data_IF_898821421331
#
_entry.id   IF_898821421331
#
_cell.length_a   1.000
_cell.length_b   1.000
_cell.length_c   1.000
_cell.angle_alpha   90.00
_cell.angle_beta   90.00
_cell.angle_gamma   90.00
#
_symmetry.space_group_name_H-M   'P 1'
#
loop_
_entity.id
_entity.type
_entity.pdbx_description
1 polymer ?
#
# COMPACT_ATOMS: atom_id res chain seq x y z
N UNK A 1 -25.39 24.88 -47.23
CA UNK A 1 -24.94 23.95 -45.88
C UNK A 1 -23.63 23.65 -45.90
N UNK A 2 -22.52 24.21 -45.78
CA UNK A 2 -21.16 23.82 -46.06
C UNK A 2 -20.90 22.81 -44.66
N UNK A 3 -20.88 21.88 -44.43
CA UNK A 3 -19.81 21.31 -43.46
C UNK A 3 -18.91 21.61 -43.50
N UNK A 4 -18.27 22.24 -42.08
CA UNK A 4 -16.71 22.64 -42.24
C UNK A 4 -16.11 21.24 -42.33
N UNK A 5 -14.69 21.50 -43.44
CA UNK A 5 -14.17 20.72 -43.14
C UNK A 5 -13.16 20.18 -41.73
N UNK A 6 -13.12 18.90 -41.00
CA UNK A 6 -12.18 18.83 -40.45
C UNK A 6 -11.08 19.47 -40.09
N UNK A 7 -10.87 20.50 -39.21
CA UNK A 7 -9.47 21.16 -39.39
C UNK A 7 -8.27 20.38 -39.05
N UNK A 8 -7.74 20.09 -39.61
CA UNK A 8 -6.09 19.54 -39.45
C UNK A 8 -5.59 19.94 -38.03
N UNK A 9 -5.34 19.46 -37.55
CA UNK A 9 -4.15 20.01 -36.12
C UNK A 9 -2.78 19.50 -36.67
N UNK A 10 -2.08 20.66 -37.15
CA UNK A 10 -1.24 20.16 -37.63
C UNK A 10 0.27 20.58 -36.89
N UNK A 11 1.31 20.18 -36.67
CA UNK A 11 2.31 20.59 -35.83
C UNK A 11 2.56 21.97 -36.08
N UNK A 12 2.34 22.71 -37.20
CA UNK A 12 2.00 24.06 -37.98
C UNK A 12 0.78 25.28 -36.97
N UNK A 13 -0.09 24.43 -36.65
CA UNK A 13 -1.66 24.89 -35.80
C UNK A 13 -1.03 25.30 -34.53
N UNK A 14 -0.05 24.05 -33.76
CA UNK A 14 0.51 24.37 -32.50
C UNK A 14 1.43 25.71 -32.48
N UNK A 15 2.13 25.87 -33.16
CA UNK A 15 3.09 26.76 -33.45
C UNK A 15 2.65 28.30 -33.43
N UNK A 16 0.84 28.53 -33.90
CA UNK A 16 0.36 30.10 -33.65
C UNK A 16 0.06 30.14 -32.62
N UNK A 17 0.74 29.54 -31.55
CA UNK A 17 0.06 29.64 -30.25
C UNK A 17 1.72 30.26 -29.28
N UNK A 18 1.20 31.19 -28.81
CA UNK A 18 2.41 31.70 -27.72
C UNK A 18 2.80 30.19 -26.81
N UNK A 19 3.92 30.77 -26.11
CA UNK A 19 4.23 29.72 -24.96
C UNK A 19 4.00 29.91 -23.92
N UNK A 20 3.24 30.86 -23.22
CA UNK A 20 2.12 31.01 -22.21
C UNK A 20 1.00 30.13 -22.44
N UNK A 21 0.68 29.43 -23.70
CA UNK A 21 -0.34 28.92 -23.80
C UNK A 21 -0.31 27.26 -24.04
N UNK A 22 -0.96 26.38 -22.95
CA UNK A 22 -1.15 24.77 -23.38
C UNK A 22 -1.48 24.27 -24.67
N UNK A 23 -2.02 24.91 -25.62
CA UNK A 23 -2.27 24.97 -27.06
C UNK A 23 -0.59 24.44 -28.05
N UNK A 24 0.28 25.12 -27.17
CA UNK A 24 1.64 25.34 -28.10
C UNK A 24 2.41 24.19 -27.96
N UNK A 25 1.96 23.10 -26.52
CA UNK A 25 2.71 21.92 -26.33
C UNK A 25 1.72 20.84 -26.92
N UNK A 26 0.66 21.06 -27.70
CA UNK A 26 -0.59 20.26 -28.13
C UNK A 26 -1.04 20.02 -26.90
N UNK A 27 -1.49 20.18 -26.17
CA UNK A 27 -2.80 19.99 -24.98
C UNK A 27 -3.80 21.24 -25.36
N UNK A 28 -5.06 20.82 -25.25
CA UNK A 28 -6.21 21.36 -25.97
C UNK A 28 -7.55 21.29 -24.92
N UNK A 29 -7.31 22.20 -23.53
CA UNK A 29 -8.69 21.76 -22.61
C UNK A 29 -9.71 22.58 -23.73
N UNK A 30 -10.68 21.53 -22.97
CA UNK A 30 -11.95 21.92 -23.81
C UNK A 30 -13.00 22.37 -21.97
N UNK A 31 -13.54 23.16 -22.55
CA UNK A 31 -14.34 23.47 -20.81
C UNK A 31 -13.73 23.89 -19.40
N UNK A 32 -13.09 25.01 -20.09
CA UNK A 32 -12.19 25.97 -19.16
C UNK A 32 -13.46 26.17 -17.83
N UNK A 33 -12.57 25.99 -16.54
CA UNK A 33 -13.58 26.08 -15.32
C UNK A 33 -14.63 25.82 -14.90
N UNK A 34 -14.80 24.49 -15.58
CA UNK A 34 -16.02 23.60 -15.51
C UNK A 34 -15.60 22.64 -14.72
N UNK A 35 -16.48 21.39 -13.87
CA UNK A 35 -16.02 20.25 -12.97
C UNK A 35 -16.00 19.45 -13.85
N UNK A 36 -16.19 19.45 -15.48
CA UNK A 36 -15.95 18.71 -16.58
C UNK A 36 -14.70 19.28 -17.44
N UNK A 37 -13.76 19.37 -17.07
CA UNK A 37 -12.78 20.20 -17.94
C UNK A 37 -12.21 18.73 -18.54
N UNK A 38 -12.23 18.53 -20.15
CA UNK A 38 -11.89 17.57 -20.52
C UNK A 38 -10.30 17.93 -21.08
N UNK A 39 -9.61 16.96 -21.60
CA UNK A 39 -8.15 17.02 -22.11
C UNK A 39 -8.15 16.29 -23.61
N UNK A 40 -7.46 17.36 -24.80
CA UNK A 40 -7.44 16.77 -25.82
C UNK A 40 -5.70 16.52 -26.20
N UNK A 41 -4.81 15.54 -26.38
CA UNK A 41 -3.35 16.09 -26.03
C UNK A 41 -3.30 15.20 -27.89
N UNK A 42 -2.43 16.32 -28.35
CA UNK A 42 -1.41 15.60 -29.78
C UNK A 42 -0.65 15.23 -28.98
N UNK A 43 -0.23 13.83 -29.17
CA UNK A 43 0.76 13.18 -28.57
C UNK A 43 1.70 13.26 -29.15
N UNK A 44 2.08 13.53 -30.63
CA UNK A 44 3.65 13.66 -31.44
C UNK A 44 4.30 14.98 -30.61
N UNK A 45 3.34 15.96 -30.75
CA UNK A 45 3.86 17.46 -29.91
C UNK A 45 4.55 17.18 -28.48
N UNK A 46 3.16 16.54 -28.08
CA UNK A 46 3.55 16.35 -26.07
C UNK A 46 4.49 15.78 -26.27
N UNK A 47 4.96 14.48 -26.61
CA UNK A 47 5.92 13.56 -26.62
C UNK A 47 7.12 14.13 -27.11
N UNK A 48 7.32 14.62 -28.17
CA UNK A 48 8.28 15.65 -29.32
C UNK A 48 9.18 16.63 -27.81
N UNK A 49 8.19 17.39 -27.61
CA UNK A 49 9.12 18.23 -26.63
C UNK A 49 9.28 17.84 -25.27
N UNK A 50 8.52 17.19 -24.35
CA UNK A 50 8.86 16.36 -22.82
C UNK A 50 9.63 15.26 -23.12
N UNK A 51 10.30 15.18 -24.57
CA UNK A 51 11.05 13.89 -24.87
C UNK A 51 10.37 12.80 -24.58
N UNK A 52 9.27 12.57 -24.18
CA UNK A 52 8.64 10.85 -23.44
C UNK A 52 8.15 10.19 -24.55
N UNK A 53 9.05 9.67 -25.65
CA UNK A 53 8.58 8.96 -26.57
C UNK A 53 8.37 7.07 -26.45
N UNK A 54 8.30 6.60 -25.31
CA UNK A 54 7.71 5.45 -24.87
C UNK A 54 6.47 5.02 -24.98
N UNK A 55 5.43 6.52 -24.44
CA UNK A 55 4.15 6.28 -24.42
C UNK A 55 3.54 6.76 -25.74
N UNK A 56 4.80 7.07 -27.06
CA UNK A 56 4.22 6.88 -28.30
C UNK A 56 3.75 5.65 -28.88
N UNK A 57 4.37 4.46 -28.06
CA UNK A 57 4.31 3.00 -29.01
C UNK A 57 3.20 2.48 -28.13
N UNK A 58 2.50 2.79 -27.09
CA UNK A 58 0.81 1.98 -26.63
C UNK A 58 -0.50 2.99 -27.68
N UNK A 59 -0.27 3.95 -28.14
CA UNK A 59 -1.14 4.82 -28.90
C UNK A 59 -1.35 4.36 -30.26
N UNK A 60 -1.19 3.34 -30.67
CA UNK A 60 -1.18 3.06 -32.12
C UNK A 60 -2.22 2.53 -32.71
N UNK A 61 -3.62 2.23 -31.47
CA UNK A 61 -4.74 1.71 -31.92
C UNK A 61 -5.54 2.48 -31.87
N UNK A 62 -5.43 3.59 -32.05
CA UNK A 62 -6.50 4.67 -32.44
C UNK A 62 -6.42 5.72 -33.54
N UNK A 63 -6.60 5.07 -34.40
CA UNK A 63 -6.76 5.17 -36.04
C UNK A 63 -7.75 6.48 -36.55
N UNK A 64 -8.32 6.84 -36.17
CA UNK A 64 -9.41 7.72 -36.50
C UNK A 64 -9.71 9.10 -35.77
N UNK A 65 -8.81 9.15 -34.55
CA UNK A 65 -8.35 10.90 -34.46
C UNK A 65 -7.07 10.80 -34.22
N UNK A 66 -7.13 12.04 -34.89
CA UNK A 66 -5.55 13.15 -34.46
C UNK A 66 -5.14 13.86 -33.19
N UNK A 67 -6.22 13.51 -32.42
CA UNK A 67 -5.64 13.92 -31.02
C UNK A 67 -6.37 12.16 -30.13
N UNK A 68 -5.77 12.61 -29.50
CA UNK A 68 -5.56 11.70 -28.00
C UNK A 68 -6.95 12.31 -26.87
N UNK A 69 -7.35 11.43 -26.49
CA UNK A 69 -8.29 11.49 -25.12
C UNK A 69 -7.72 10.85 -23.78
N UNK A 70 -7.46 11.41 -22.79
CA UNK A 70 -6.92 10.19 -21.77
C UNK A 70 -8.49 9.86 -21.71
N UNK A 71 -8.56 8.32 -20.67
CA UNK A 71 -9.22 7.84 -20.50
C UNK A 71 -9.76 8.31 -19.04
N UNK A 72 -8.88 9.31 -18.28
CA UNK A 72 -9.84 9.44 -16.84
C UNK A 72 -9.55 10.70 -17.02
N UNK A 73 -10.16 11.34 -15.92
CA UNK A 73 -9.90 13.06 -15.44
C UNK A 73 -8.26 12.88 -15.01
N UNK A 74 -9.12 12.50 -13.30
CA UNK A 74 -7.60 12.10 -12.51
C UNK A 74 -6.97 10.66 -12.28
N UNK A 75 -5.59 11.50 -11.74
CA UNK A 75 -5.10 10.05 -11.03
C UNK A 75 -6.09 8.94 -10.73
N UNK A 76 -6.63 9.28 -9.33
CA UNK A 76 -7.35 8.50 -8.74
C UNK A 76 -8.58 8.18 -9.08
N UNK A 77 -8.96 8.10 -10.29
CA UNK A 77 -10.24 7.47 -10.82
C UNK A 77 -9.78 6.22 -11.16
N UNK A 78 -8.71 5.66 -11.43
CA UNK A 78 -7.82 4.45 -11.76
C UNK A 78 -8.13 3.78 -10.23
N UNK A 79 -8.65 2.45 -10.13
CA UNK A 79 -8.79 1.73 -8.80
C UNK A 79 -7.17 1.50 -8.73
N UNK A 80 -6.38 1.09 -9.29
CA UNK A 80 -5.07 0.84 -8.86
C UNK A 80 -4.17 2.23 -8.70
N UNK A 81 -4.05 3.16 -8.61
CA UNK A 81 -3.91 4.23 -8.18
C UNK A 81 -4.34 4.53 -6.60
N UNK A 82 -5.89 4.56 -6.63
CA UNK A 82 -6.51 4.32 -5.00
C UNK A 82 -5.61 3.28 -4.35
N UNK A 83 -5.37 2.09 -4.61
CA UNK A 83 -5.20 1.22 -3.82
C UNK A 83 -3.72 1.13 -3.67
N UNK A 84 -2.39 1.79 -4.88
CA UNK A 84 -0.83 2.01 -4.25
C UNK A 84 -1.08 2.81 -3.52
N UNK A 85 -1.66 4.40 -3.16
CA UNK A 85 -1.66 4.83 -2.33
C UNK A 85 -2.03 4.44 -0.94
N UNK A 86 -3.12 3.70 -1.05
CA UNK A 86 -3.84 3.57 0.60
C UNK A 86 -2.81 2.34 1.18
N UNK A 87 -2.10 1.25 0.27
CA UNK A 87 -1.21 0.43 0.48
C UNK A 87 0.19 1.37 1.11
N UNK A 88 0.99 2.06 0.10
CA UNK A 88 1.90 3.38 0.23
C UNK A 88 1.41 3.87 1.59
N UNK A 89 0.39 4.49 2.15
CA UNK A 89 0.12 4.89 3.24
C UNK A 89 0.47 3.89 4.74
N UNK A 90 -0.04 2.63 4.45
CA UNK A 90 -0.08 1.75 5.87
C UNK A 90 1.29 1.17 5.84
N UNK A 91 2.24 0.82 4.13
CA UNK A 91 4.01 1.03 4.67
C UNK A 91 4.38 2.18 5.22
N UNK A 92 4.23 2.85 4.67
CA UNK A 92 4.88 4.71 5.73
C UNK A 92 4.57 4.34 7.39
N UNK A 93 3.29 4.37 7.35
CA UNK A 93 2.77 3.87 8.71
C UNK A 93 3.93 3.02 9.49
N UNK A 94 3.82 1.57 9.08
CA UNK A 94 4.55 0.91 9.67
C UNK A 94 6.06 1.49 9.69
N UNK A 95 6.98 1.56 9.02
CA UNK A 95 8.25 2.11 8.82
C UNK A 95 8.35 3.20 10.31
N UNK A 96 7.89 4.52 9.70
CA UNK A 96 8.14 5.47 10.14
C UNK A 96 7.39 5.80 11.57
N UNK A 97 6.55 5.15 11.28
CA UNK A 97 5.69 5.36 13.07
C UNK A 97 5.52 4.12 13.74
N UNK A 98 5.38 2.97 13.33
CA UNK A 98 4.58 1.48 14.36
C UNK A 98 5.91 1.03 15.13
N UNK A 99 6.88 0.55 13.92
CA UNK A 99 8.04 -0.01 14.07
C UNK A 99 9.01 0.57 15.19
N UNK A 100 9.24 2.04 14.74
CA UNK A 100 10.08 2.70 15.82
C UNK A 100 9.61 2.78 16.94
N UNK A 101 8.12 2.77 17.31
CA UNK A 101 7.41 3.03 18.82
C UNK A 101 7.77 1.47 19.07
N UNK A 102 7.08 0.62 18.78
CA UNK A 102 7.76 -0.92 19.08
C UNK A 102 9.04 -1.38 19.77
N UNK A 103 9.59 -0.91 18.81
CA UNK A 103 11.39 -1.29 18.84
C UNK A 103 11.46 -0.71 20.43
N UNK A 104 11.58 1.05 20.61
CA UNK A 104 11.69 1.61 21.41
C UNK A 104 11.18 1.05 23.06
N UNK A 105 9.66 0.79 22.80
CA UNK A 105 9.28 0.03 24.19
C UNK A 105 10.00 -0.87 24.29
N UNK A 106 10.27 -1.92 23.49
CA UNK A 106 11.10 -3.56 23.79
C UNK A 106 12.22 -3.25 24.17
N UNK A 107 13.14 -1.88 23.70
CA UNK A 107 14.33 -1.64 24.41
C UNK A 107 14.39 -0.89 25.92
N UNK A 108 13.44 -0.58 26.28
CA UNK A 108 13.28 0.47 27.60
C UNK A 108 12.88 -1.05 28.62
N UNK A 109 12.54 -2.59 28.17
CA UNK A 109 12.62 -3.47 29.07
C UNK A 109 13.84 -4.32 29.23
N UNK A 110 14.66 -4.10 30.35
CA UNK A 110 15.42 -4.46 30.85
C UNK A 110 15.24 -5.51 32.21
N UNK A 111 16.55 -6.21 32.40
CA UNK A 111 16.69 -6.61 33.83
C UNK A 111 17.45 -5.67 34.78
N UNK A 112 16.99 -5.88 35.68
CA UNK A 112 17.99 -5.28 36.95
C UNK A 112 18.92 -6.09 37.60
N UNK A 113 20.06 -5.61 37.65
CA UNK A 113 21.54 -5.87 37.76
C UNK A 113 21.43 -6.04 39.63
N UNK A 114 21.40 -6.85 40.62
CA UNK A 114 21.54 -7.03 41.84
C UNK A 114 23.06 -7.04 42.06
N UNK A 115 23.35 -6.28 43.16
CA UNK A 115 24.46 -6.21 43.92
C UNK A 115 24.48 -7.25 45.39
N UNK A 116 24.92 -7.64 45.79
CA UNK A 116 25.35 -8.12 47.22
C UNK A 116 24.53 -7.10 48.75
N UNK A 117 24.97 -5.57 48.06
CA UNK A 117 24.22 -4.50 49.13
C UNK A 117 22.49 -4.40 48.93
N UNK A 118 22.14 -5.11 47.87
CA UNK A 118 20.75 -5.25 47.91
C UNK A 118 20.05 -6.55 47.55
N UNK A 119 20.75 -7.61 49.00
CA UNK A 119 20.44 -8.45 49.98
C UNK A 119 19.87 -8.33 51.40
N UNK A 120 18.65 -7.82 51.79
CA UNK A 120 18.26 -7.62 52.72
C UNK A 120 18.81 -8.80 54.14
N UNK A 121 18.81 -10.13 53.61
CA UNK A 121 19.72 -11.02 54.64
C UNK A 121 20.99 -10.47 55.04
N UNK A 122 21.40 -10.10 53.81
CA UNK A 122 23.19 -9.73 54.11
C UNK A 122 23.17 -8.17 55.00
N UNK A 123 21.91 -7.37 55.07
CA UNK A 123 21.61 -6.28 55.82
C UNK A 123 21.47 -6.71 57.22
N UNK A 124 20.81 -7.77 57.22
CA UNK A 124 20.28 -7.76 58.55
C UNK A 124 21.08 -8.70 59.44
N UNK A 125 21.98 -9.22 58.64
CA UNK A 125 23.69 -10.00 59.36
C UNK A 125 23.29 -12.03 58.96
N UNK A 126 22.12 -12.00 58.38
CA UNK A 126 21.58 -13.37 58.79
C UNK A 126 22.17 -14.08 57.68
N UNK A 127 23.32 -13.22 56.73
CA UNK A 127 24.11 -14.27 55.60
C UNK A 127 25.60 -13.68 55.60
N UNK A 128 26.35 -14.10 55.02
CA UNK A 128 28.13 -13.56 54.67
C UNK A 128 27.82 -13.20 53.65
N UNK A 129 28.84 -12.16 52.76
CA UNK A 129 29.01 -11.50 51.83
C UNK A 129 29.26 -12.51 50.55
N UNK A 130 29.66 -13.61 50.97
CA UNK A 130 29.83 -14.53 49.61
C UNK A 130 28.72 -15.26 49.57
N UNK A 131 27.37 -15.53 50.13
CA UNK A 131 26.58 -15.98 50.34
C UNK A 131 25.40 -14.59 49.58
N UNK A 132 25.35 -13.46 50.00
CA UNK A 132 24.95 -12.86 49.66
C UNK A 132 25.29 -12.26 47.88
N UNK A 133 26.29 -12.42 47.63
CA UNK A 133 27.29 -12.32 46.17
C UNK A 133 26.36 -13.46 44.94
N UNK A 134 26.24 -14.77 45.88
CA UNK A 134 25.67 -15.54 45.38
C UNK A 134 23.99 -15.32 44.84
N UNK A 135 23.35 -14.87 46.27
CA UNK A 135 21.61 -14.53 45.79
C UNK A 135 21.95 -13.41 44.89
N UNK A 136 22.83 -12.39 44.87
CA UNK A 136 22.88 -11.25 44.80
C UNK A 136 22.71 -11.64 42.33
N UNK A 137 23.67 -12.63 41.91
CA UNK A 137 23.46 -13.80 40.78
C UNK A 137 22.44 -14.39 40.39
N UNK A 138 21.71 -14.54 41.46
CA UNK A 138 20.70 -15.71 40.77
C UNK A 138 19.66 -14.77 40.69
N UNK A 139 19.54 -13.28 41.82
CA UNK A 139 18.66 -12.54 41.26
C UNK A 139 18.29 -11.82 40.32
N UNK A 140 19.87 -11.38 39.47
CA UNK A 140 19.96 -11.05 38.63
C UNK A 140 19.89 -11.55 37.77
N UNK A 141 19.88 -13.10 37.32
CA UNK A 141 19.74 -13.93 36.19
C UNK A 141 17.82 -14.03 36.22
N UNK A 142 17.61 -14.54 37.07
CA UNK A 142 15.70 -14.40 37.03
C UNK A 142 14.88 -13.14 36.41
N UNK A 143 16.26 -11.92 36.98
CA UNK A 143 15.63 -10.70 36.51
C UNK A 143 15.52 -10.31 34.94
N UNK A 144 16.71 -10.79 34.72
CA UNK A 144 16.97 -10.82 32.92
C UNK A 144 15.97 -11.59 32.38
N UNK A 145 15.61 -13.13 33.49
CA UNK A 145 14.81 -14.07 32.54
C UNK A 145 13.66 -13.25 32.43
N UNK A 146 13.00 -12.82 33.52
CA UNK A 146 11.28 -12.40 33.60
C UNK A 146 11.66 -10.80 32.68
N UNK A 147 12.41 -10.48 32.42
CA UNK A 147 12.28 -8.99 31.74
C UNK A 147 12.41 -9.57 29.98
N UNK A 148 13.64 -10.83 29.59
CA UNK A 148 13.45 -11.42 28.26
C UNK A 148 11.68 -11.79 27.87
N UNK A 149 10.77 -12.63 28.93
CA UNK A 149 9.85 -13.46 28.69
C UNK A 149 8.81 -12.09 28.52
N UNK A 150 8.59 -10.68 29.54
CA UNK A 150 7.96 -9.58 29.01
C UNK A 150 8.22 -9.12 27.61
N UNK A 151 9.21 -8.99 27.42
CA UNK A 151 9.81 -8.22 25.93
C UNK A 151 8.85 -9.23 24.98
N UNK A 152 9.52 -10.59 25.45
CA UNK A 152 8.63 -11.85 23.82
C UNK A 152 7.31 -11.80 24.14
N UNK A 153 6.75 -11.58 25.14
CA UNK A 153 5.17 -11.57 24.73
C UNK A 153 5.04 -9.73 24.88
N UNK A 154 5.50 -8.66 24.92
CA UNK A 154 4.70 -7.57 24.34
C UNK A 154 5.12 -7.67 22.89
N UNK A 155 6.07 -8.46 22.45
CA UNK A 155 6.75 -8.76 21.10
C UNK A 155 5.79 -9.11 20.32
N UNK A 156 5.48 -9.78 20.27
CA UNK A 156 4.33 -11.29 20.37
C UNK A 156 3.06 -10.35 19.81
N UNK A 157 2.66 -9.70 21.16
CA UNK A 157 1.03 -9.15 20.92
C UNK A 157 1.01 -7.94 20.74
N UNK A 158 2.24 -7.06 20.69
CA UNK A 158 2.38 -6.00 19.30
C UNK A 158 2.38 -6.43 18.25
N UNK A 159 3.46 -7.05 17.59
CA UNK A 159 3.27 -7.55 15.97
C UNK A 159 1.74 -7.92 15.63
N UNK A 160 0.99 -8.90 16.19
CA UNK A 160 -0.32 -9.57 16.05
C UNK A 160 -1.47 -8.58 16.39
N UNK A 161 -1.14 -7.54 17.06
CA UNK A 161 -2.43 -6.89 16.88
C UNK A 161 -1.83 -5.22 15.72
N UNK A 162 -1.30 -5.33 15.43
CA UNK A 162 -0.35 -4.40 14.24
C UNK A 162 -0.60 -5.37 13.03
N UNK A 163 -0.75 -6.55 13.03
CA UNK A 163 -0.83 -7.43 11.71
C UNK A 163 -2.32 -7.52 11.71
N UNK A 164 -2.96 -7.34 12.74
CA UNK A 164 -4.45 -7.43 12.38
C UNK A 164 -5.07 -5.95 12.05
N UNK A 165 -4.71 -5.19 12.64
CA UNK A 165 -5.15 -3.46 12.02
C UNK A 165 -4.65 -3.34 10.32
N UNK A 166 -3.23 -4.36 10.35
CA UNK A 166 -2.65 -4.32 8.36
C UNK A 166 -4.42 -5.00 8.01
N UNK A 167 -4.33 -5.77 8.80
CA UNK A 167 -5.37 -6.64 7.43
C UNK A 167 -6.62 -6.26 7.45
N UNK A 168 -7.42 -5.47 8.61
CA UNK A 168 -8.15 -4.52 8.78
C UNK A 168 -8.37 -3.49 7.71
N UNK A 169 -7.23 -2.94 7.40
CA UNK A 169 -7.29 -1.69 6.60
C UNK A 169 -7.21 -2.11 5.26
N UNK A 170 -6.54 -3.25 4.85
CA UNK A 170 -6.24 -3.78 3.57
C UNK A 170 -7.91 -4.02 2.89
N UNK A 171 -8.53 -4.72 3.77
CA UNK A 171 -10.04 -5.43 3.35
C UNK A 171 -11.05 -3.88 3.48
N UNK A 172 -10.99 -2.90 4.46
CA UNK A 172 -11.94 -1.99 4.28
C UNK A 172 -11.26 -1.03 2.90
N UNK A 173 -9.79 -1.16 2.34
CA UNK A 173 -9.64 -1.09 1.20
C UNK A 173 -10.11 -1.43 0.09
N UNK A 174 -10.51 -2.99 0.04
CA UNK A 174 -11.06 -3.86 -0.70
C UNK A 174 -12.46 -3.43 -0.57
N UNK A 175 -13.03 -3.19 0.40
CA UNK A 175 -14.46 -3.18 0.76
C UNK A 175 -15.09 -1.89 -0.33
N UNK A 176 -13.96 -0.51 0.18
CA UNK A 176 -14.55 1.00 -0.25
C UNK A 176 -13.99 0.60 -1.76
N UNK A 177 -13.67 -0.12 -2.49
CA UNK A 177 -13.22 -0.13 -4.12
C UNK A 177 -14.34 -1.10 -4.38
N UNK A 178 -14.86 -2.28 -3.87
CA UNK A 178 -15.97 -2.64 -4.40
C UNK A 178 -17.19 -1.88 -4.34
N UNK A 179 -17.30 -1.19 -3.29
CA UNK A 179 -18.60 -0.03 -3.18
C UNK A 179 -18.40 0.98 -4.12
N UNK A 180 -16.89 1.42 -4.48
CA UNK A 180 -17.28 2.79 -5.32
C UNK A 180 -17.29 2.06 -6.74
N UNK A 181 -17.45 0.83 -7.22
CA UNK A 181 -17.66 0.14 -8.46
C UNK A 181 -19.06 -0.89 -8.44
N UNK A 182 -20.09 -0.11 -7.60
CA UNK A 182 -21.23 -0.76 -7.30
C UNK A 182 -21.68 -2.05 -6.98
N UNK A 183 -20.69 -2.03 -5.85
CA UNK A 183 -21.11 -3.75 -4.83
C UNK A 183 -22.25 -2.96 -3.51
N UNK A 184 -23.26 -3.04 -3.43
CA UNK A 184 -24.60 -2.78 -2.52
C UNK A 184 -24.54 -3.67 -1.41
N UNK A 185 -24.36 -4.64 -0.93
CA UNK A 185 -24.36 -5.62 -0.06
C UNK A 185 -24.02 -4.97 1.18
N UNK A 186 -24.48 -5.42 2.79
CA UNK A 186 -24.26 -5.43 3.70
C UNK A 186 -23.33 -5.93 4.39
N UNK A 187 -23.17 -7.63 3.37
CA UNK A 187 -22.12 -8.67 4.07
C UNK A 187 -21.32 -8.86 3.68
N UNK A 188 -20.04 -8.03 3.65
CA UNK A 188 -18.53 -8.73 3.29
C UNK A 188 -17.96 -9.77 3.84
N UNK A 189 -17.53 -10.85 2.70
CA UNK A 189 -16.86 -12.06 2.92
C UNK A 189 -16.19 -12.32 1.73
N UNK A 190 -14.48 -13.04 1.89
CA UNK A 190 -13.77 -13.46 0.90
C UNK A 190 -14.48 -14.17 -0.22
N UNK A 191 -15.81 -14.45 -0.30
CA UNK A 191 -16.56 -15.01 -1.27
C UNK A 191 -17.19 -13.47 -2.15
N UNK A 192 -17.13 -12.85 -1.54
CA UNK A 192 -18.16 -11.66 -1.98
C UNK A 192 -16.58 -11.27 -3.45
N UNK A 193 -15.69 -10.48 -2.52
CA UNK A 193 -14.54 -10.39 -3.68
C UNK A 193 -13.72 -11.14 -4.63
N UNK A 194 -14.02 -12.53 -4.27
CA UNK A 194 -13.54 -13.51 -5.40
C UNK A 194 -15.12 -13.50 -6.78
N UNK A 195 -16.30 -13.44 -6.30
CA UNK A 195 -17.21 -13.24 -6.79
C UNK A 195 -17.53 -12.23 -7.42
N UNK A 196 -17.14 -10.59 -7.40
CA UNK A 196 -16.93 -10.07 -7.99
C UNK A 196 -16.58 -9.82 -9.42
N UNK A 197 -17.98 -9.76 -10.62
CA UNK A 197 -17.55 -9.11 -11.81
C UNK A 197 -16.68 -8.37 -12.03
N UNK A 198 -17.21 -7.24 -11.99
CA UNK A 198 -16.58 -5.75 -12.89
C UNK A 198 -17.08 -5.63 -13.88
N UNK A 199 -16.49 -4.71 -14.63
CA UNK A 199 -17.12 -4.43 -15.78
C UNK A 199 -16.49 -5.65 -16.95
N UNK A 200 -15.41 -6.30 -16.64
CA UNK A 200 -14.55 -7.26 -17.51
C UNK A 200 -15.06 -8.55 -17.36
N UNK A 201 -16.54 -9.05 -16.86
CA UNK A 201 -16.83 -10.13 -16.40
C UNK A 201 -15.94 -11.05 -15.59
N UNK A 202 -14.96 -10.79 -14.90
CA UNK A 202 -14.36 -11.75 -14.43
C UNK A 202 -14.64 -12.96 -13.81
N UNK A 203 -13.88 -13.88 -14.03
CA UNK A 203 -14.28 -15.02 -13.31
C UNK A 203 -13.81 -15.68 -11.74
N UNK A 204 -14.00 -15.97 -10.65
CA UNK A 204 -13.51 -16.42 -9.73
C UNK A 204 -12.55 -17.76 -9.79
N UNK A 205 -12.81 -17.93 -10.86
CA UNK A 205 -11.33 -18.66 -11.21
C UNK A 205 -9.86 -18.14 -11.99
N UNK A 206 -10.57 -17.17 -12.41
CA UNK A 206 -9.74 -16.50 -13.01
C UNK A 206 -8.76 -15.43 -11.77
N UNK A 207 -9.02 -15.32 -10.82
CA UNK A 207 -8.43 -14.28 -9.60
C UNK A 207 -7.82 -15.28 -8.83
N UNK A 208 -8.13 -16.35 -8.51
CA UNK A 208 -7.84 -17.73 -8.00
C UNK A 208 -6.54 -18.48 -8.67
N UNK A 209 -6.36 -17.75 -9.56
CA UNK A 209 -4.98 -18.64 -10.45
C UNK A 209 -3.82 -17.34 -10.63
N UNK A 210 -4.20 -16.61 -10.48
CA UNK A 210 -3.17 -15.41 -10.27
C UNK A 210 -2.11 -15.74 -9.23
N UNK A 211 -0.84 -15.63 -9.78
CA UNK A 211 0.19 -16.01 -9.40
C UNK A 211 0.24 -15.36 -7.73
N UNK A 212 -0.50 -14.43 -7.58
CA UNK A 212 -0.01 -13.00 -6.23
C UNK A 212 -1.37 -13.47 -5.61
N UNK A 213 -2.09 -14.43 -5.78
CA UNK A 213 -3.25 -14.74 -5.04
C UNK A 213 -2.78 -15.32 -3.74
N UNK A 214 -1.86 -16.17 -3.79
CA UNK A 214 -0.71 -16.59 -2.47
C UNK A 214 -0.86 -15.57 -1.55
N UNK A 215 -0.64 -14.36 -1.73
CA UNK A 215 -0.44 -13.35 -0.87
C UNK A 215 -1.54 -12.91 -0.06
N UNK A 216 -2.71 -13.14 -1.22
CA UNK A 216 -3.98 -13.00 -0.18
C UNK A 216 -4.28 -14.05 0.85
N UNK A 217 -4.65 -14.89 0.52
CA UNK A 217 -4.48 -16.56 1.06
C UNK A 217 -3.78 -16.61 2.38
N UNK A 218 -2.22 -16.34 2.29
CA UNK A 218 -1.54 -15.78 3.58
C UNK A 218 -1.64 -15.27 4.20
N UNK A 219 -2.26 -14.15 3.69
CA UNK A 219 -2.39 -12.81 4.73
C UNK A 219 -3.86 -13.46 5.39
N UNK A 220 -4.65 -13.62 4.85
CA UNK A 220 -6.04 -14.23 5.40
C UNK A 220 -6.11 -15.38 5.70
N UNK A 221 -5.38 -16.37 5.59
CA UNK A 221 -4.95 -17.58 6.80
C UNK A 221 -4.35 -17.24 8.03
N UNK A 222 -3.43 -16.48 8.01
CA UNK A 222 -3.02 -15.34 9.51
C UNK A 222 -3.88 -14.90 10.39
N UNK A 223 -4.55 -14.15 9.43
CA UNK A 223 -5.29 -13.15 10.23
C UNK A 223 -6.47 -13.55 10.62
N UNK A 224 -7.11 -14.74 10.12
CA UNK A 224 -8.17 -15.71 10.50
C UNK A 224 -7.89 -16.41 12.08
N UNK A 225 -6.64 -16.86 11.49
CA UNK A 225 -5.70 -17.97 12.85
C UNK A 225 -5.46 -17.10 13.65
N UNK A 226 -5.41 -15.58 14.38
CA UNK A 226 -5.16 -14.81 14.79
C UNK A 226 -6.21 -14.06 15.79
N UNK A 227 -7.69 -14.53 14.61
CA UNK A 227 -9.13 -13.72 15.01
C UNK A 227 -9.72 -15.20 15.61
N UNK A 228 -9.42 -16.46 15.53
CA UNK A 228 -10.08 -17.36 16.21
C UNK A 228 -9.06 -18.49 17.16
N UNK A 229 -8.19 -18.48 17.40
CA UNK A 229 -7.57 -19.11 18.02
C UNK A 229 -8.29 -21.11 17.92
N UNK A 230 -8.20 -21.48 16.49
CA UNK A 230 -8.86 -22.37 16.30
C UNK A 230 -7.67 -23.53 15.64
N UNK A 231 -8.20 -24.67 16.14
CA UNK A 231 -7.05 -26.11 15.39
C UNK A 231 -7.60 -25.73 13.65
N UNK A 232 -8.76 -25.63 13.05
CA UNK A 232 -9.16 -25.49 11.85
C UNK A 232 -8.15 -24.43 11.60
N UNK A 233 -8.24 -23.55 11.65
CA UNK A 233 -7.44 -22.03 11.47
C UNK A 233 -6.06 -22.06 11.73
N UNK A 234 -5.29 -23.10 12.37
CA UNK A 234 -3.80 -23.36 12.78
C UNK A 234 -3.74 -24.60 11.19
N UNK A 235 -4.66 -25.38 11.29
CA UNK A 235 -4.26 -26.22 9.94
C UNK A 235 -4.54 -25.65 8.87
N UNK A 236 -5.14 -24.46 8.65
CA UNK A 236 -4.97 -23.69 7.75
C UNK A 236 -3.78 -22.90 6.87
N UNK A 237 -3.04 -22.65 8.23
CA UNK A 237 -1.84 -21.85 7.67
C UNK A 237 -0.47 -22.76 8.05
N UNK A 238 -0.81 -24.12 8.43
CA UNK A 238 0.17 -25.01 8.48
C UNK A 238 0.03 -25.28 6.94
N UNK A 239 -1.44 -25.48 5.95
CA UNK A 239 -1.35 -25.58 4.96
C UNK A 239 -0.79 -25.16 3.65
N UNK A 240 -0.92 -23.68 4.00
CA UNK A 240 -0.88 -22.78 2.95
C UNK A 240 0.36 -22.03 3.13
N UNK A 241 0.44 -21.34 4.23
CA UNK A 241 1.78 -20.72 4.71
C UNK A 241 2.56 -21.23 5.80
N UNK A 242 3.06 -22.58 5.85
CA UNK A 242 3.63 -23.55 6.78
C UNK A 242 4.88 -22.72 7.43
N UNK A 243 5.46 -21.79 6.61
CA UNK A 243 7.18 -21.23 7.12
C UNK A 243 6.84 -19.68 8.08
N UNK A 244 5.84 -19.57 8.33
CA UNK A 244 5.19 -18.32 8.96
C UNK A 244 4.92 -19.14 10.53
N UNK A 245 4.98 -20.70 10.58
CA UNK A 245 4.67 -21.04 11.83
C UNK A 245 6.36 -21.11 12.84
N UNK A 246 5.74 -20.48 14.46
CA UNK A 246 6.84 -21.40 15.24
C UNK A 246 7.01 -22.85 14.98
N UNK A 247 7.94 -23.21 15.38
CA UNK A 247 8.18 -24.92 15.76
C UNK A 247 7.70 -25.27 16.87
N UNK A 248 6.50 -25.74 17.28
CA UNK A 248 5.52 -25.73 18.31
C UNK A 248 4.11 -26.97 17.91
N UNK A 249 3.40 -27.54 19.04
CA UNK A 249 2.87 -28.01 18.91
C UNK A 249 1.48 -26.84 19.47
N UNK A 250 0.47 -26.91 18.88
CA UNK A 250 -0.56 -25.96 19.15
C UNK A 250 -1.87 -26.13 19.62
N UNK A 251 -2.08 -25.98 20.94
CA UNK A 251 -2.97 -26.71 21.43
C UNK A 251 -4.62 -25.71 21.33
N UNK A 252 -5.57 -26.26 21.02
CA UNK A 252 -7.29 -25.80 20.71
C UNK A 252 -7.20 -24.80 21.68
N UNK A 253 -7.46 -23.61 21.98
CA UNK A 253 -7.57 -22.26 22.36
C UNK A 253 -6.25 -21.40 22.90
N UNK A 254 -5.10 -22.02 22.47
CA UNK A 254 -4.37 -20.98 22.85
C UNK A 254 -4.14 -19.90 21.88
N UNK A 255 -3.62 -18.73 22.11
CA UNK A 255 -2.92 -18.05 21.79
C UNK A 255 -2.23 -17.74 20.77
N UNK A 256 -2.76 -17.70 19.68
CA UNK A 256 -2.12 -17.71 17.96
C UNK A 256 -0.78 -16.78 17.85
N UNK A 257 -0.94 -15.53 18.49
CA UNK A 257 0.36 -14.94 18.30
C UNK A 257 1.41 -15.74 18.37
N UNK A 258 1.43 -16.56 19.40
CA UNK A 258 3.00 -17.20 19.94
C UNK A 258 2.87 -18.43 19.03
N UNK A 259 2.40 -18.51 17.70
CA UNK A 259 2.40 -19.95 16.99
C UNK A 259 2.91 -19.33 15.76
N UNK A 260 2.88 -17.71 15.79
CA UNK A 260 3.47 -16.71 14.23
C UNK A 260 4.94 -16.29 14.51
N UNK A 261 5.96 -16.44 13.64
CA UNK A 261 7.21 -15.93 13.37
C UNK A 261 6.99 -14.75 12.66
N UNK A 262 6.77 -13.67 13.75
CA UNK A 262 6.20 -12.15 13.77
C UNK A 262 7.49 -12.07 13.16
N UNK A 263 7.94 -10.87 11.94
CA UNK A 263 9.25 -10.17 11.76
C UNK A 263 8.77 -8.92 11.30
N UNK A 264 9.72 -7.98 10.88
CA UNK A 264 9.20 -6.70 9.87
C UNK A 264 9.39 -7.29 8.65
N UNK A 265 10.01 -8.35 8.23
CA UNK A 265 9.68 -8.85 6.53
C UNK A 265 8.54 -9.75 6.43
N UNK A 266 8.14 -10.08 7.62
CA UNK A 266 6.44 -10.42 7.00
C UNK A 266 5.78 -9.55 6.95
N UNK A 267 5.52 -8.10 7.82
CA UNK A 267 4.99 -7.14 7.52
C UNK A 267 4.83 -7.05 6.64
N UNK A 268 6.08 -6.50 5.58
CA UNK A 268 6.53 -5.61 4.60
C UNK A 268 5.76 -6.86 3.31
N UNK A 269 6.65 -8.10 3.58
CA UNK A 269 6.31 -9.12 2.30
C UNK A 269 4.60 -9.10 2.27
N UNK A 270 3.77 -9.07 3.44
CA UNK A 270 2.46 -8.91 3.23
C UNK A 270 1.75 -7.71 2.78
N UNK A 271 2.29 -6.41 3.14
CA UNK A 271 2.15 -5.27 2.32
C UNK A 271 2.11 -4.87 0.95
N UNK A 272 3.72 -5.43 0.44
CA UNK A 272 3.82 -5.62 -0.91
C UNK A 272 3.12 -6.57 -1.71
N UNK A 273 2.94 -7.88 -1.38
CA UNK A 273 2.22 -9.21 -2.01
C UNK A 273 0.76 -8.67 -2.07
N UNK A 274 -0.16 -7.86 -0.78
CA UNK A 274 -1.08 -7.19 -1.57
C UNK A 274 -1.09 -6.04 -2.64
N UNK A 275 -0.40 -5.60 -2.62
CA UNK A 275 -0.15 -4.86 -3.78
C UNK A 275 -0.12 -5.42 -5.05
N UNK A 276 0.61 -6.12 -5.14
CA UNK A 276 1.08 -6.91 -6.62
C UNK A 276 -0.42 -7.72 -6.79
N UNK A 277 -1.28 -8.27 -5.88
CA UNK A 277 -2.46 -8.88 -5.65
C UNK A 277 -3.43 -7.99 -6.58
N UNK A 278 -3.55 -6.96 -5.39
CA UNK A 278 -4.47 -5.90 -5.43
C UNK A 278 -4.56 -5.25 -6.90
N UNK A 279 -3.20 -5.23 -7.77
CA UNK A 279 -3.06 -4.71 -8.77
C UNK A 279 -3.45 -5.63 -10.18
N UNK A 280 -2.84 -6.82 -9.95
CA UNK A 280 -3.35 -7.88 -11.00
C UNK A 280 -5.10 -8.22 -11.01
N UNK A 281 -5.72 -8.03 -9.49
CA UNK A 281 -7.04 -8.02 -9.28
C UNK A 281 -7.73 -6.70 -10.53
N UNK A 282 -7.34 -5.87 -10.42
CA UNK A 282 -7.58 -4.46 -10.94
C UNK A 282 -7.48 -4.44 -12.45
N UNK A 283 -6.42 -5.00 -12.92
CA UNK A 283 -6.28 -5.54 -14.30
C UNK A 283 -7.38 -6.61 -14.73
N UNK A 284 -7.49 -7.53 -14.18
CA UNK A 284 -8.69 -8.46 -14.86
C UNK A 284 -10.09 -8.32 -14.28
N UNK A 285 -10.35 -7.41 -13.20
CA UNK A 285 -11.53 -7.37 -12.84
C UNK A 285 -12.35 -6.19 -13.80
N UNK A 286 -11.32 -4.86 -13.69
CA UNK A 286 -11.56 -3.63 -14.18
C UNK A 286 -11.41 -3.23 -15.01
N UNK A 287 -10.21 -3.93 -15.48
CA UNK A 287 -9.78 -3.43 -16.87
C UNK A 287 -8.69 -2.62 -17.25
N UNK A 288 -8.44 -2.04 -15.99
CA UNK A 288 -7.11 -1.16 -15.69
C UNK A 288 -6.04 -1.64 -16.17
N UNK A 289 -4.47 -1.03 -16.54
CA UNK A 289 -3.66 -1.02 -16.71
C UNK A 289 -2.35 -0.25 -15.98
N UNK A 290 -1.60 -1.06 -15.40
CA UNK A 290 -0.42 -0.48 -14.06
C UNK A 290 0.23 0.65 -14.71
N UNK A 291 0.90 0.32 -16.05
CA UNK A 291 1.48 1.40 -16.93
C UNK A 291 0.11 2.78 -17.61
N UNK A 292 -0.51 2.37 -17.43
CA UNK A 292 -1.39 3.58 -17.91
C UNK A 292 -2.13 3.93 -17.32
N UNK A 293 -2.43 3.68 -15.67
CA UNK A 293 -2.73 4.43 -14.68
C UNK A 293 -2.03 5.26 -14.52
N UNK A 294 -0.71 5.24 -14.48
CA UNK A 294 0.56 6.46 -14.74
C UNK A 294 0.46 7.67 -14.99
N UNK A 295 -0.43 7.44 -16.37
CA UNK A 295 -0.43 8.91 -17.27
C UNK A 295 -1.52 9.06 -18.45
N UNK A 296 -2.41 8.07 -17.99
CA UNK A 296 -3.38 8.26 -19.03
C UNK A 296 -4.66 8.83 -18.11
N UNK A 297 -4.62 10.09 -17.51
CA UNK A 297 -5.45 11.17 -17.23
C UNK A 297 -5.14 12.46 -17.40
N UNK A 298 -6.19 13.02 -17.34
CA UNK A 298 -6.19 14.86 -17.71
C UNK A 298 -5.14 15.26 -16.76
N UNK A 299 -5.23 15.31 -15.53
CA UNK A 299 -4.14 15.55 -14.46
C UNK A 299 -2.59 15.59 -15.20
N UNK A 300 -2.20 14.50 -15.46
CA UNK A 300 -0.61 14.18 -16.26
C UNK A 300 -0.14 15.32 -17.25
N UNK A 301 -1.08 15.44 -18.27
CA UNK A 301 -0.70 16.26 -19.01
C UNK A 301 -0.88 17.71 -18.46
N UNK A 302 -1.72 18.31 -17.95
CA UNK A 302 -2.32 19.57 -17.52
C UNK A 302 -1.00 19.69 -16.48
N UNK A 303 -0.41 18.57 -15.74
CA UNK A 303 0.83 18.80 -14.98
C UNK A 303 2.07 19.25 -15.74
N UNK A 304 2.49 18.36 -16.95
CA UNK A 304 4.04 18.77 -17.35
C UNK A 304 3.88 20.25 -18.02
N UNK A 305 2.15 20.84 -18.91
CA UNK A 305 2.02 21.75 -19.43
C UNK A 305 2.32 22.98 -18.41
N UNK A 306 1.72 22.70 -17.24
CA UNK A 306 1.44 24.23 -16.44
C UNK A 306 2.80 24.13 -15.33
N UNK A 307 3.76 23.21 -15.42
CA UNK A 307 4.81 23.55 -15.06
C UNK A 307 5.65 24.20 -16.04
N UNK A 308 5.86 23.89 -17.00
CA UNK A 308 6.67 24.13 -18.61
C UNK A 308 6.24 25.91 -18.70
N UNK A 309 4.58 25.97 -18.72
CA UNK A 309 4.58 27.90 -18.50
C UNK A 309 4.55 28.43 -17.52
N UNK A 310 4.82 27.82 -16.54
CA UNK A 310 4.98 28.53 -15.19
C UNK A 310 7.04 28.92 -15.13
N UNK A 311 7.44 27.91 -15.89
CA UNK A 311 8.86 28.04 -15.86
C UNK A 311 9.51 28.86 -16.48
N UNK A 312 8.78 29.03 -17.71
CA UNK A 312 8.27 30.36 -18.70
C UNK A 312 7.95 31.69 -18.30
N UNK A 313 6.87 31.39 -17.41
CA UNK A 313 6.46 32.77 -17.00
C UNK A 313 7.15 33.02 -15.64
N UNK A 314 7.64 32.64 -15.02
CA UNK A 314 8.23 33.25 -13.67
C UNK A 314 9.33 31.52 -13.52
N UNK A 315 10.61 32.05 -14.34
CA UNK A 315 11.84 31.19 -14.28
C UNK A 315 12.74 30.55 -12.75
N UNK A 316 11.96 32.09 -11.55
CA UNK A 316 12.32 32.38 -10.66
C UNK A 316 11.73 31.91 -9.32
N UNK A 317 10.59 31.47 -9.73
CA UNK A 317 9.55 31.20 -8.79
C UNK A 317 9.42 31.90 -7.42
N UNK A 318 8.90 33.68 -8.18
CA UNK A 318 8.69 34.66 -7.19
C UNK A 318 6.88 34.93 -7.27
N UNK A 319 6.19 34.13 -8.38
CA UNK A 319 5.15 34.74 -8.01
C UNK A 319 3.88 33.72 -7.77
N UNK A 320 4.59 33.05 -7.35
CA UNK A 320 3.47 31.56 -6.54
C UNK A 320 2.54 31.96 -5.27
N UNK A 321 2.79 33.24 -4.89
CA UNK A 321 1.36 33.70 -3.62
C UNK A 321 0.53 34.57 -4.32
N UNK A 322 -0.44 34.40 -4.58
CA UNK A 322 -1.78 35.43 -5.23
C UNK A 322 -1.88 34.79 -6.44
N UNK A 323 -3.15 33.80 -6.29
CA UNK A 323 -4.35 33.90 -6.71
C UNK A 323 -4.67 32.45 -6.80
#
# INVERSE_FOLDING_TARGET
MNNPKPKKYSVEWCEQYHQDDSRFYGVIIKNLNTENQTVSVNMERFCDYFHIHDKRKTLKSNKNSLLYKPAKSRALDYNINVIKKELQRIKNEWLNTQKIFIDQFLSEIKGHDFTPIDDDNLQMGYVDFDEAEVNARIKSALSHQYAEYKRNNLYFSLYAQYYHQLAAQIDATIIKLLTENGWEDDKYNRGVLLAFKGPNNASELSIKELKSYRHYEKMYAIWNFLKHNSGSTYQTVKDHCPEVLVESEYEQGDLACFFIQFSNDLIEETINGMQEFLIQYCEIVFGENEDEAGWNHDDFFLAYVTAEINEYIDPMGFGAEFY
#
